data_IF_622792766448
#
_entry.id   IF_622792766448
#
_cell.length_a   1.000
_cell.length_b   1.000
_cell.length_c   1.000
_cell.angle_alpha   90.00
_cell.angle_beta   90.00
_cell.angle_gamma   90.00
#
_symmetry.space_group_name_H-M   'P 1'
#
loop_
_entity.id
_entity.type
_entity.pdbx_description
1 polymer ?
#
# COMPACT_ATOMS: atom_id res chain seq x y z
N UNK A 1 -15.57 10.99 1.63
CA UNK A 1 -14.16 11.25 2.15
C UNK A 1 -13.44 10.38 2.97
N UNK A 2 -12.04 9.70 1.86
CA UNK A 2 -11.74 8.19 2.35
C UNK A 2 -10.62 8.80 3.58
N UNK A 3 -10.34 7.92 4.37
CA UNK A 3 -9.54 8.38 5.48
C UNK A 3 -8.46 7.24 5.44
N UNK A 4 -6.82 7.62 5.49
CA UNK A 4 -5.81 6.70 5.92
C UNK A 4 -5.61 7.04 6.66
N UNK A 5 -4.91 5.80 7.31
CA UNK A 5 -3.97 5.77 8.48
C UNK A 5 -2.74 4.66 8.01
N UNK A 6 -1.86 4.89 8.93
CA UNK A 6 -0.12 4.41 8.52
C UNK A 6 0.11 4.03 9.92
N UNK A 7 0.37 2.93 10.20
CA UNK A 7 1.08 2.64 11.31
C UNK A 7 2.20 1.66 11.00
N UNK A 8 4.05 1.52 11.65
CA UNK A 8 4.62 0.82 11.16
C UNK A 8 5.43 0.67 12.68
N UNK A 9 5.41 -0.76 12.38
CA UNK A 9 6.45 -1.39 13.77
C UNK A 9 7.69 -1.84 12.88
N UNK A 10 9.15 -1.69 14.12
CA UNK A 10 10.39 -2.07 13.56
C UNK A 10 10.51 -3.57 14.08
N UNK A 11 10.69 -4.77 14.00
CA UNK A 11 11.72 -5.55 14.58
C UNK A 11 12.62 -5.48 15.21
N UNK A 12 13.02 -5.79 15.97
CA UNK A 12 14.27 -5.80 17.31
C UNK A 12 15.63 -5.99 16.51
N UNK A 13 16.12 -6.48 15.57
CA UNK A 13 16.35 -6.54 14.37
C UNK A 13 17.19 -5.52 13.66
N UNK A 14 16.03 -5.13 13.26
CA UNK A 14 15.91 -3.40 12.44
C UNK A 14 16.51 -1.95 13.31
N UNK A 15 15.88 -2.44 14.19
CA UNK A 15 16.38 -1.69 15.56
C UNK A 15 18.23 -1.51 15.32
N UNK A 16 18.77 -3.11 15.78
CA UNK A 16 19.95 -3.09 16.15
C UNK A 16 20.91 -2.62 14.95
N UNK A 17 20.50 -3.34 13.71
CA UNK A 17 21.01 -2.61 12.31
C UNK A 17 20.86 -1.44 11.76
N UNK A 18 19.76 -0.75 12.41
CA UNK A 18 19.77 0.88 11.95
C UNK A 18 18.89 0.47 10.64
N UNK A 19 18.06 -0.74 10.14
CA UNK A 19 17.39 -0.81 8.89
C UNK A 19 15.99 -0.39 9.10
N UNK A 20 15.47 0.96 7.87
CA UNK A 20 13.88 0.71 7.93
C UNK A 20 13.27 -0.14 8.31
N UNK A 21 12.22 -0.30 9.12
CA UNK A 21 10.85 -0.90 8.82
C UNK A 21 10.44 -0.89 7.52
N UNK A 22 9.86 -2.48 7.28
CA UNK A 22 9.53 -3.11 5.89
C UNK A 22 8.28 -3.56 5.54
N UNK A 23 7.72 -3.63 6.53
CA UNK A 23 6.53 -3.53 6.79
C UNK A 23 5.66 -2.14 6.19
N UNK A 24 4.59 -2.64 5.31
CA UNK A 24 3.81 -1.70 5.20
C UNK A 24 2.25 -2.08 5.42
N UNK A 25 1.31 -1.12 6.00
CA UNK A 25 -0.05 -1.79 5.95
C UNK A 25 -0.85 -0.14 5.50
N UNK A 26 -1.89 -0.16 4.93
CA UNK A 26 -2.98 0.82 4.42
C UNK A 26 -4.54 0.16 4.44
N UNK A 27 -5.38 0.78 5.18
CA UNK A 27 -6.95 0.94 5.26
C UNK A 27 -7.34 1.75 4.04
N UNK A 28 -8.48 1.24 3.72
CA UNK A 28 -9.98 1.92 2.99
C UNK A 28 -10.99 1.61 3.46
N UNK A 29 -11.82 2.74 3.59
CA UNK A 29 -12.81 2.89 4.11
C UNK A 29 -14.27 2.46 2.75
N UNK A 30 -14.54 1.75 2.18
CA UNK A 30 -15.81 2.15 0.78
C UNK A 30 -17.05 1.70 1.32
N UNK A 31 -17.53 3.17 1.71
CA UNK A 31 -19.38 2.56 2.37
C UNK A 31 -19.29 1.96 3.48
N UNK A 32 -19.75 0.28 3.42
CA UNK A 32 -19.62 -0.18 4.20
C UNK A 32 -18.68 -1.25 4.52
N UNK A 33 -18.26 -1.17 3.60
CA UNK A 33 -16.76 -2.04 3.23
C UNK A 33 -15.23 -1.45 4.00
N UNK A 34 -14.48 -2.21 4.37
CA UNK A 34 -13.17 -1.65 4.41
C UNK A 34 -12.31 -3.00 4.15
N UNK A 35 -11.52 -2.00 3.18
CA UNK A 35 -10.08 -2.85 2.66
C UNK A 35 -9.32 -2.74 3.36
N UNK A 36 -8.25 -3.66 3.91
CA UNK A 36 -7.18 -3.79 4.67
C UNK A 36 -6.07 -4.61 3.77
N UNK A 37 -4.93 -4.03 3.36
CA UNK A 37 -3.68 -4.76 2.97
C UNK A 37 -2.08 -4.36 3.61
N UNK A 38 -1.68 -5.26 3.55
CA UNK A 38 -0.54 -5.60 4.27
C UNK A 38 0.61 -6.19 2.99
N UNK A 39 1.83 -5.86 3.69
CA UNK A 39 2.74 -5.91 2.75
C UNK A 39 4.49 -6.17 3.70
N UNK A 40 4.78 -7.38 3.50
CA UNK A 40 6.30 -7.49 3.86
C UNK A 40 7.46 -6.68 3.32
N UNK A 41 8.57 -6.26 3.29
CA UNK A 41 9.58 -6.50 2.16
C UNK A 41 10.37 -7.35 2.56
N UNK A 42 10.97 -7.71 1.37
CA UNK A 42 11.92 -8.75 1.03
C UNK A 42 13.28 -8.10 2.13
N UNK A 43 13.21 -9.03 2.84
CA UNK A 43 14.17 -8.49 4.42
C UNK A 43 15.82 -8.32 3.82
N UNK A 44 16.29 -8.66 2.91
CA UNK A 44 17.43 -8.68 2.19
C UNK A 44 18.15 -7.79 1.25
N UNK A 45 16.75 -6.94 1.09
CA UNK A 45 16.90 -5.94 -0.08
C UNK A 45 17.13 -4.22 0.35
N UNK A 46 18.29 -4.00 0.10
CA UNK A 46 18.29 -2.31 0.01
C UNK A 46 17.01 -1.74 -0.47
N UNK A 47 16.10 -0.78 0.36
CA UNK A 47 15.06 -0.14 -0.53
C UNK A 47 13.71 -0.95 -0.25
N UNK A 48 13.63 -1.98 0.29
CA UNK A 48 12.49 -2.90 0.45
C UNK A 48 10.97 -2.16 1.44
N UNK A 49 11.71 -1.38 1.80
CA UNK A 49 10.29 -0.58 2.44
C UNK A 49 9.56 0.27 1.33
N UNK A 50 10.11 0.71 0.22
CA UNK A 50 9.74 1.38 -0.51
C UNK A 50 8.75 0.61 -1.81
N UNK A 51 9.43 -1.13 -2.12
CA UNK A 51 8.49 -1.68 -2.74
C UNK A 51 6.90 -1.89 -2.08
N UNK A 52 7.22 -2.63 -0.27
CA UNK A 52 6.30 -2.77 0.35
C UNK A 52 5.42 -1.94 0.50
N UNK A 53 5.61 -0.54 0.77
CA UNK A 53 4.80 0.57 0.79
C UNK A 53 3.86 0.99 -0.73
N UNK A 54 4.68 1.01 -1.91
CA UNK A 54 3.87 0.91 -3.23
C UNK A 54 3.26 -0.61 -3.46
N UNK A 55 3.11 -1.57 -3.54
CA UNK A 55 2.35 -3.00 -3.13
C UNK A 55 1.21 -2.60 -2.58
N UNK A 56 1.04 -2.63 -1.25
CA UNK A 56 0.24 -1.89 -0.47
C UNK A 56 -0.66 -1.06 -0.68
N UNK A 57 -0.36 0.16 -1.05
CA UNK A 57 -0.96 1.49 -1.49
C UNK A 57 -1.46 1.46 -3.05
N UNK A 58 -1.10 0.66 -4.06
CA UNK A 58 -1.59 0.13 -5.05
C UNK A 58 -2.32 -0.88 -5.32
N UNK A 59 -2.24 -1.89 -4.12
CA UNK A 59 -3.42 -2.87 -4.00
C UNK A 59 -4.69 -1.93 -3.79
N UNK A 60 -4.54 -1.69 -2.69
CA UNK A 60 -5.73 -1.01 -1.48
C UNK A 60 -6.61 -0.33 -2.32
N UNK A 61 -5.80 1.07 -2.89
CA UNK A 61 -6.29 2.18 -3.47
C UNK A 61 -7.02 1.05 -5.10
N UNK A 62 -6.16 0.52 -5.64
CA UNK A 62 -7.07 -0.14 -6.93
C UNK A 62 -8.37 -0.92 -5.91
N UNK A 63 -8.40 -1.68 -5.49
CA UNK A 63 -9.85 -2.29 -4.40
C UNK A 63 -10.72 -1.28 -3.97
N UNK A 64 -10.39 -0.43 -3.81
CA UNK A 64 -11.37 0.32 -2.81
C UNK A 64 -11.97 1.58 -3.94
N UNK A 65 -10.91 1.63 -5.35
CA UNK A 65 -12.12 2.47 -6.55
C UNK A 65 -12.90 1.68 -7.22
N UNK A 66 -12.55 0.26 -7.42
CA UNK A 66 -13.14 -0.81 -8.01
C UNK A 66 -14.90 -2.01 -7.86
N UNK A 67 -14.39 -1.92 -5.55
CA UNK A 67 -15.39 -2.34 -4.88
C UNK A 67 -16.85 -1.47 -5.04
N UNK A 68 -17.93 -2.24 -5.49
CA UNK A 68 -19.19 -1.46 -5.65
C UNK A 68 -20.00 -2.59 -4.41
N UNK A 69 -21.51 -2.09 -3.97
CA UNK A 69 -22.33 -3.24 -2.99
C UNK A 69 -22.55 -4.20 -3.68
N UNK A 70 -22.68 -4.49 -4.87
CA UNK A 70 -23.35 -5.24 -5.67
C UNK A 70 -22.82 -6.41 -6.13
N UNK A 71 -21.48 -6.76 -5.97
CA UNK A 71 -20.40 -7.41 -6.36
C UNK A 71 -21.13 -9.27 -5.68
N UNK A 72 -20.77 -9.71 -6.29
CA UNK A 72 -20.38 -11.00 -5.96
C UNK A 72 -19.18 -11.37 -4.78
N UNK A 73 -19.33 -12.58 -4.49
CA UNK A 73 -17.88 -12.91 -4.09
C UNK A 73 -16.64 -13.27 -5.07
N UNK A 74 -16.95 -13.96 -6.23
CA UNK A 74 -15.88 -14.14 -7.14
C UNK A 74 -15.72 -12.96 -7.99
N UNK A 75 -16.48 -11.91 -7.97
CA UNK A 75 -15.93 -10.54 -8.23
C UNK A 75 -15.01 -9.59 -7.44
N UNK A 76 -15.67 -10.05 -6.31
CA UNK A 76 -14.38 -9.12 -5.03
C UNK A 76 -12.90 -9.90 -5.19
N UNK A 77 -13.08 -10.98 -5.40
CA UNK A 77 -11.82 -11.78 -5.31
C UNK A 77 -11.26 -11.42 -6.79
N UNK A 78 -12.10 -11.42 -8.21
CA UNK A 78 -11.27 -10.63 -9.39
C UNK A 78 -10.82 -9.61 -9.22
N UNK A 79 -11.37 -8.28 -8.88
CA UNK A 79 -10.74 -7.27 -8.41
C UNK A 79 -9.85 -7.15 -7.55
N UNK A 80 -9.47 -8.38 -6.34
CA UNK A 80 -8.63 -8.26 -5.46
C UNK A 80 -7.05 -8.95 -6.36
N UNK A 81 -7.62 -9.82 -7.10
CA UNK A 81 -6.45 -10.20 -7.96
C UNK A 81 -6.09 -9.29 -9.03
N UNK A 82 -6.63 -8.51 -9.28
CA UNK A 82 -6.25 -7.75 -10.47
C UNK A 82 -5.63 -6.24 -9.81
N UNK A 83 -5.58 -6.11 -8.49
CA UNK A 83 -4.78 -5.41 -7.66
C UNK A 83 -3.65 -5.69 -7.37
N UNK A 84 -3.33 -6.42 -7.88
CA UNK A 84 -1.97 -6.95 -7.69
C UNK A 84 -0.69 -6.65 -9.07
N UNK A 85 0.42 -5.91 -8.64
CA UNK A 85 1.28 -4.99 -9.30
C UNK A 85 1.35 -6.30 -10.75
N UNK A 86 1.55 -6.87 -10.82
CA UNK A 86 2.26 -7.44 -12.50
C UNK A 86 1.07 -7.83 -13.40
N UNK A 87 -0.24 -7.23 -12.89
CA UNK A 87 -1.40 -7.20 -13.73
C UNK A 87 -1.38 -5.81 -14.20
N UNK A 88 -1.06 -4.69 -13.63
CA UNK A 88 -1.51 -3.43 -13.74
C UNK A 88 -0.59 -2.92 -14.66
N UNK A 89 -0.86 -1.87 -15.85
CA UNK A 89 -0.13 -1.26 -16.46
C UNK A 89 0.63 -0.36 -15.87
N UNK A 90 -0.08 0.48 -14.44
CA UNK A 90 -0.05 1.87 -13.87
C UNK A 90 0.88 1.53 -12.66
N UNK A 91 2.25 1.20 -12.59
CA UNK A 91 3.10 1.18 -12.08
C UNK A 91 4.32 1.79 -12.54
N UNK A 92 4.44 2.27 -13.40
CA UNK A 92 5.36 3.11 -14.20
C UNK A 92 4.83 4.68 -13.36
N UNK A 93 3.49 4.99 -13.86
CA UNK A 93 3.00 6.34 -13.36
C UNK A 93 3.16 6.65 -11.81
N UNK A 94 2.57 5.12 -11.02
CA UNK A 94 2.23 5.62 -9.56
C UNK A 94 3.65 5.32 -9.13
N UNK A 95 4.67 5.37 -9.33
CA UNK A 95 6.36 5.56 -8.81
C UNK A 95 6.34 6.84 -9.22
N UNK A 96 6.17 7.56 -10.54
CA UNK A 96 6.24 9.16 -10.86
C UNK A 96 5.39 10.21 -9.73
N UNK A 97 3.77 9.75 -9.36
CA UNK A 97 3.09 10.78 -8.87
C UNK A 97 3.72 10.21 -7.07
N UNK A 98 3.71 9.47 -6.94
CA UNK A 98 4.49 9.23 -5.29
C UNK A 98 5.65 9.86 -5.11
N UNK A 99 6.52 10.25 -6.10
CA UNK A 99 7.91 10.62 -6.23
C UNK A 99 7.75 12.58 -6.15
N UNK A 100 6.71 12.61 -7.02
CA UNK A 100 6.31 14.23 -6.93
C UNK A 100 5.15 14.77 -5.62
N UNK A 101 4.60 13.45 -4.91
CA UNK A 101 3.74 14.22 -3.64
C UNK A 101 4.76 13.57 -2.59
N UNK A 102 5.89 13.73 -2.91
CA UNK A 102 7.27 14.19 -1.85
C UNK A 102 7.43 15.78 -1.41
N UNK A 103 7.03 16.30 -2.51
CA UNK A 103 7.16 17.95 -2.29
C UNK A 103 6.48 18.32 -1.35
N UNK A 104 5.46 17.73 -0.80
CA UNK A 104 4.08 18.67 -0.42
C UNK A 104 3.88 18.14 1.24
N UNK A 105 4.35 16.98 1.58
CA UNK A 105 4.25 16.19 2.59
C UNK A 105 5.15 15.77 3.85
N UNK A 106 6.52 16.18 2.93
CA UNK A 106 7.62 16.25 4.51
C UNK A 106 7.75 17.08 5.42
N UNK A 107 7.29 18.07 5.43
CA UNK A 107 7.17 19.30 6.37
C UNK A 107 6.53 19.11 7.68
N UNK A 108 5.66 17.69 7.64
CA UNK A 108 5.08 17.67 9.29
C UNK A 108 5.78 16.48 10.16
N UNK A 109 6.70 15.52 9.78
CA UNK A 109 7.07 15.09 11.32
C UNK A 109 8.68 15.22 10.84
N UNK A 110 9.44 16.64 10.73
CA UNK A 110 10.80 16.67 11.70
C UNK A 110 10.73 16.77 12.77
#
# INVERSE_FOLDING_TARGET
>A
MMQRFCYHARGIDHIETGDPCQDAFLFARCGRYIVFGGSDGVGSRRHSERGSRLAVASSVLYVASHLTADMTASEVEDVIRSSFPWRTTRWRSLLGEMASTRASSMRRYA
#
